data_IF_308993623590
#
_entry.id   IF_308993623590
#
_cell.length_a   1.000
_cell.length_b   1.000
_cell.length_c   1.000
_cell.angle_alpha   90.00
_cell.angle_beta   90.00
_cell.angle_gamma   90.00
#
_symmetry.space_group_name_H-M   'P 1'
#
loop_
_entity.id
_entity.type
_entity.pdbx_description
1 polymer ?
#
# COMPACT_ATOMS: atom_id res chain seq x y z
N UNK A 1 13.56 8.86 25.25
CA UNK A 1 14.34 8.70 23.57
C UNK A 1 12.78 8.63 22.43
N UNK A 2 12.20 9.86 22.00
CA UNK A 2 10.95 9.63 21.01
C UNK A 2 11.80 8.90 19.79
N UNK A 3 11.77 7.49 19.62
CA UNK A 3 11.96 7.34 18.06
C UNK A 3 11.23 5.59 18.13
N UNK A 4 9.98 5.61 18.61
CA UNK A 4 8.89 4.80 18.48
C UNK A 4 8.76 4.85 17.04
N UNK A 5 8.74 3.53 15.68
CA UNK A 5 8.13 4.02 14.66
C UNK A 5 6.09 4.43 14.85
N UNK A 6 5.77 5.22 13.92
CA UNK A 6 4.72 6.33 14.19
C UNK A 6 3.45 5.19 14.20
N UNK A 7 2.51 5.07 14.89
CA UNK A 7 1.60 4.58 15.49
C UNK A 7 0.90 4.22 13.84
N UNK A 8 -0.02 3.34 14.11
CA UNK A 8 -0.49 2.60 13.06
C UNK A 8 -1.21 3.49 12.16
N UNK A 9 -2.61 4.37 12.71
CA UNK A 9 -3.16 5.23 12.16
C UNK A 9 -2.41 5.99 11.69
N UNK A 10 -1.37 6.14 12.13
CA UNK A 10 -0.35 7.73 11.20
C UNK A 10 0.25 6.71 9.87
N UNK A 11 0.51 5.46 10.24
CA UNK A 11 1.30 4.60 8.94
C UNK A 11 -0.04 4.56 7.75
N UNK A 12 -0.93 4.47 8.28
CA UNK A 12 -2.11 3.94 7.08
C UNK A 12 -2.67 5.38 6.95
N UNK A 13 -2.95 6.61 7.41
CA UNK A 13 -3.10 7.68 6.70
C UNK A 13 -1.95 8.36 5.96
N UNK A 14 -0.71 8.09 6.71
CA UNK A 14 0.14 8.05 5.52
C UNK A 14 0.51 7.34 3.74
N UNK A 15 -0.34 6.32 3.78
CA UNK A 15 -0.21 5.04 2.55
C UNK A 15 -1.19 5.80 1.91
N UNK A 16 -2.44 6.04 2.54
CA UNK A 16 -3.97 7.37 1.52
C UNK A 16 -3.21 8.12 1.02
N UNK A 17 -2.33 9.27 1.62
CA UNK A 17 -2.28 10.13 1.13
C UNK A 17 -1.16 9.97 0.40
N UNK A 18 -0.30 9.06 0.53
CA UNK A 18 0.79 8.87 -0.46
C UNK A 18 -0.08 8.47 -2.12
N UNK A 19 -1.17 7.42 -1.86
CA UNK A 19 -2.09 6.95 -3.49
C UNK A 19 -2.49 8.25 -3.87
N UNK A 20 -3.15 8.77 -2.90
CA UNK A 20 -3.99 10.32 -3.56
C UNK A 20 -2.82 11.48 -3.87
N UNK A 21 -2.01 11.29 -3.57
CA UNK A 21 -0.77 12.42 -4.17
C UNK A 21 -0.63 11.77 -5.64
N UNK A 22 -0.07 10.38 -5.62
CA UNK A 22 0.26 9.68 -6.81
C UNK A 22 -0.91 10.26 -8.08
N UNK A 23 -1.80 9.88 -7.45
CA UNK A 23 -3.31 10.13 -8.71
C UNK A 23 -3.20 11.56 -8.98
N UNK A 24 -3.65 12.52 -8.00
CA UNK A 24 -3.42 13.63 -8.25
C UNK A 24 -2.11 14.54 -8.93
N UNK A 25 -1.25 13.70 -9.35
CA UNK A 25 -0.05 14.18 -10.55
C UNK A 25 0.53 13.20 -10.96
N UNK A 26 0.23 12.37 -12.44
CA UNK A 26 0.89 11.68 -13.04
C UNK A 26 2.11 12.33 -13.35
N UNK A 27 2.33 13.91 -13.26
CA UNK A 27 4.25 14.07 -13.62
C UNK A 27 4.91 13.96 -12.50
N UNK A 28 4.83 13.33 -11.77
CA UNK A 28 5.71 13.02 -10.27
C UNK A 28 7.04 12.76 -11.03
N UNK A 29 8.05 13.16 -10.50
CA UNK A 29 9.66 12.71 -11.09
C UNK A 29 9.75 11.57 -11.09
N UNK A 30 10.34 10.40 -12.06
CA UNK A 30 10.41 9.22 -11.93
C UNK A 30 11.22 8.48 -11.04
N UNK A 31 11.97 9.31 -9.77
CA UNK A 31 12.58 9.27 -8.88
C UNK A 31 11.67 8.64 -7.52
N UNK A 32 10.83 9.88 -7.52
CA UNK A 32 9.95 10.06 -6.73
C UNK A 32 8.98 8.92 -6.86
N UNK A 33 8.30 9.01 -7.68
CA UNK A 33 7.49 7.31 -8.16
C UNK A 33 7.99 6.31 -7.77
N UNK A 34 9.49 6.08 -8.13
CA UNK A 34 9.88 4.76 -7.61
C UNK A 34 10.39 4.60 -6.23
N UNK A 35 10.46 5.81 -5.33
CA UNK A 35 10.21 5.97 -4.18
C UNK A 35 9.36 5.32 -3.32
N UNK A 36 7.84 6.11 -4.27
CA UNK A 36 6.58 5.53 -3.31
C UNK A 36 6.25 4.61 -3.74
N UNK A 37 6.66 3.83 -4.93
CA UNK A 37 6.27 2.09 -4.78
C UNK A 37 7.14 1.60 -3.97
N UNK A 38 8.23 1.81 -3.86
CA UNK A 38 8.93 0.90 -2.36
C UNK A 38 8.37 1.26 -1.40
N UNK A 39 8.16 2.40 -0.75
CA UNK A 39 7.24 2.38 0.17
C UNK A 39 6.15 1.48 0.19
N UNK A 40 5.21 2.03 -0.80
CA UNK A 40 3.52 0.61 -0.93
C UNK A 40 4.28 -0.44 -0.29
N UNK A 41 5.15 -1.52 -1.36
CA UNK A 41 5.55 -2.56 -1.10
C UNK A 41 5.87 -2.83 -0.08
N UNK A 42 6.85 -1.94 0.60
CA UNK A 42 7.09 -2.25 2.29
C UNK A 42 6.62 -2.31 3.44
N UNK A 43 4.77 -1.35 3.27
CA UNK A 43 3.78 -2.29 4.10
C UNK A 43 2.82 -3.36 3.53
N UNK A 44 2.94 -3.76 2.58
CA UNK A 44 2.20 -5.03 2.44
C UNK A 44 2.31 -5.61 3.48
N UNK A 45 3.91 -6.01 3.85
CA UNK A 45 4.20 -6.78 5.32
C UNK A 45 4.04 -6.05 6.62
N UNK A 46 3.54 -4.93 6.51
CA UNK A 46 3.05 -4.90 7.99
C UNK A 46 2.50 -5.42 9.05
N UNK A 47 3.28 -5.12 10.49
CA UNK A 47 2.20 -5.66 11.01
C UNK A 47 0.81 -5.82 11.21
N UNK A 48 0.27 -4.23 11.34
CA UNK A 48 -1.36 -4.09 11.51
C UNK A 48 -1.92 -4.01 10.47
N UNK A 49 -2.88 -4.37 10.19
CA UNK A 49 -4.16 -5.09 9.14
C UNK A 49 -4.27 -3.77 8.30
N UNK A 50 -4.63 -2.59 9.10
CA UNK A 50 -5.28 -1.03 8.31
C UNK A 50 -4.13 -0.80 7.68
N UNK A 51 -2.88 -0.96 8.15
CA UNK A 51 -1.38 -0.61 7.33
C UNK A 51 -1.93 -1.36 5.93
N UNK A 52 -1.83 -2.75 6.20
CA UNK A 52 -1.77 -3.35 4.87
C UNK A 52 -2.82 -3.44 4.12
N UNK A 53 -3.91 -3.01 4.43
CA UNK A 53 -4.87 -2.78 3.79
C UNK A 53 -4.84 -1.62 2.75
N UNK A 54 -4.34 -0.51 3.45
CA UNK A 54 -4.03 0.87 2.80
C UNK A 54 -3.12 0.61 1.53
N UNK A 55 -2.00 -0.73 2.34
CA UNK A 55 -1.00 -0.53 0.75
C UNK A 55 -1.18 -1.47 0.21
N UNK A 56 -2.54 -2.99 -0.19
CA UNK A 56 -2.70 -3.19 -1.11
C UNK A 56 -4.13 -2.34 -1.74
N UNK A 57 -4.78 -1.12 -1.29
CA UNK A 57 -5.50 -0.52 -1.89
C UNK A 57 -5.07 0.50 -3.22
N UNK A 58 -3.68 1.49 -2.48
CA UNK A 58 -2.88 1.53 -3.39
C UNK A 58 -1.85 0.81 -4.20
N UNK A 59 -1.83 -0.43 -4.20
CA UNK A 59 -1.39 -0.96 -5.46
C UNK A 59 -2.25 -1.13 -6.06
N UNK A 60 -3.38 -1.72 -5.99
CA UNK A 60 -4.97 -1.50 -7.12
C UNK A 60 -5.07 -0.42 -7.94
N UNK A 61 -5.17 0.96 -7.16
CA UNK A 61 -5.36 2.12 -7.25
C UNK A 61 -4.44 2.61 -8.35
N UNK A 62 -3.17 2.64 -8.20
CA UNK A 62 -1.87 3.37 -8.83
C UNK A 62 -1.78 1.93 -10.13
N UNK A 63 -2.24 1.09 -10.54
CA UNK A 63 -2.37 0.02 -11.17
C UNK A 63 -0.54 -0.44 -11.34
N UNK A 64 0.03 -0.73 -10.21
CA UNK A 64 1.45 -1.37 -9.82
C UNK A 64 0.84 -2.89 -10.10
N UNK A 65 2.17 -3.15 -10.28
CA UNK A 65 2.54 -4.65 -10.81
C UNK A 65 1.55 -5.58 -9.51
N UNK A 66 0.35 -6.29 -10.49
CA UNK A 66 -0.74 -6.74 -9.56
C UNK A 66 0.01 -8.21 -8.52
N UNK A 67 1.16 -8.47 -9.04
CA UNK A 67 1.77 -9.61 -7.68
C UNK A 67 2.49 -9.47 -6.55
N UNK A 68 2.39 -8.32 -6.81
CA UNK A 68 2.87 -7.46 -5.35
C UNK A 68 1.63 -7.55 -4.46
N UNK A 69 0.23 -8.37 -5.20
CA UNK A 69 -0.90 -8.83 -4.03
C UNK A 69 -0.73 -9.80 -3.71
N UNK A 70 -0.10 -10.67 -4.21
CA UNK A 70 0.21 -12.43 -4.22
C UNK A 70 0.29 -12.77 -2.73
N UNK A 71 1.00 -12.26 -2.14
CA UNK A 71 1.47 -12.69 -0.94
C UNK A 71 0.24 -12.42 0.28
N UNK A 72 -0.33 -11.91 -0.26
CA UNK A 72 -1.65 -11.29 1.16
C UNK A 72 -3.33 -12.17 0.78
N UNK A 73 -3.26 -12.92 -0.70
CA UNK A 73 -3.92 -13.93 -0.47
C UNK A 73 -4.46 -14.75 0.71
N UNK A 74 -3.22 -14.71 1.46
CA UNK A 74 -2.89 -15.85 2.73
C UNK A 74 -3.37 -14.63 3.59
N UNK A 75 -3.72 -13.62 3.98
CA UNK A 75 -3.73 -12.29 4.91
C UNK A 75 -4.75 -13.07 6.06
N UNK A 76 -4.38 -13.00 7.38
CA UNK A 76 -5.58 -13.01 8.43
C UNK A 76 -6.75 -12.34 8.33
N UNK A 77 -6.91 -10.88 7.60
CA UNK A 77 -7.85 -10.22 7.60
C UNK A 77 -8.89 -10.46 6.18
N UNK A 78 -10.09 -10.90 6.46
CA UNK A 78 -10.53 -11.29 4.76
C UNK A 78 -11.03 -10.27 4.10
N UNK A 79 -11.11 -8.43 4.70
CA UNK A 79 -10.80 -7.91 3.90
C UNK A 79 -9.61 -7.75 2.39
N UNK A 80 -8.53 -7.76 3.27
CA UNK A 80 -7.02 -7.78 2.72
C UNK A 80 -7.42 -9.30 1.44
N UNK A 81 -7.61 -10.09 1.75
CA UNK A 81 -7.67 -11.47 0.72
C UNK A 81 -8.51 -11.04 -0.05
N UNK A 82 -9.97 -9.97 0.08
CA UNK A 82 -10.77 -10.01 -0.72
C UNK A 82 -10.08 -8.74 -1.90
N UNK A 83 -9.42 -7.93 -1.24
CA UNK A 83 -9.06 -6.92 -2.18
C UNK A 83 -8.03 -7.35 -3.43
N UNK A 84 -6.73 -8.29 -2.22
CA UNK A 84 -5.73 -8.96 -2.81
C UNK A 84 -6.17 -9.90 -4.61
N UNK A 85 -7.51 -10.68 -3.95
CA UNK A 85 -7.52 -11.57 -5.35
C UNK A 85 -8.46 -10.74 -6.41
N UNK A 86 -8.91 -9.46 -5.91
CA UNK A 86 -9.53 -8.11 -6.66
C UNK A 86 -8.52 -7.49 -7.81
N UNK A 87 -7.06 -7.72 -6.95
CA UNK A 87 -6.11 -7.39 -8.08
C UNK A 87 -5.71 -8.32 -8.84
N UNK A 88 -5.59 -9.23 -8.51
CA UNK A 88 -4.77 -10.49 -9.74
C UNK A 88 -5.97 -10.51 -10.26
N UNK A 89 -7.04 -10.98 -10.42
CA UNK A 89 -7.81 -10.79 -11.50
C UNK A 89 -8.21 -10.21 -12.44
N UNK A 90 -7.71 -8.69 -12.52
CA UNK A 90 -8.09 -7.80 -13.01
C UNK A 90 -6.98 -7.26 -14.21
#
# INVERSE_FOLDING_TARGET
GLAGSPLPEVRAAAMDATRDRLLADPGLPKRTRKQLVAAVTARLADRNADVREAAVAAVGALGLDPELARPLLTDPGARIRLRAAGILVR
#
